data_IF_437508985652
#
_entry.id   IF_437508985652
#
_cell.length_a   1.000
_cell.length_b   1.000
_cell.length_c   1.000
_cell.angle_alpha   90.00
_cell.angle_beta   90.00
_cell.angle_gamma   90.00
#
_symmetry.space_group_name_H-M   'P 1'
#
loop_
_entity.id
_entity.type
_entity.pdbx_description
1 polymer ?
#
# COMPACT_ATOMS: atom_id res chain seq x y z
N UNK A 1 3.68 -2.24 2.96
CA UNK A 1 2.73 -3.20 1.91
C UNK A 1 1.13 -3.85 2.99
N UNK A 2 0.02 -2.82 2.17
CA UNK A 2 -0.89 -3.24 3.03
C UNK A 2 -2.30 -4.07 1.99
N UNK A 3 -3.10 -4.77 2.80
CA UNK A 3 -4.13 -5.82 2.33
C UNK A 3 -5.38 -5.64 2.70
N UNK A 4 -6.07 -4.95 1.38
CA UNK A 4 -7.42 -4.21 1.52
C UNK A 4 -8.12 -5.76 0.84
N UNK A 5 -8.88 -6.03 1.34
CA UNK A 5 -10.02 -7.31 1.32
C UNK A 5 -11.16 -6.81 0.78
N UNK A 6 -12.46 -6.77 -0.28
CA UNK A 6 -14.03 -6.59 -0.24
C UNK A 6 -14.65 -7.42 0.57
N UNK A 7 -16.07 -7.30 0.41
CA UNK A 7 -17.21 -8.28 1.35
C UNK A 7 -17.14 -10.06 0.09
N UNK A 8 -15.92 -10.29 -0.52
CA UNK A 8 -16.53 -11.55 -1.28
C UNK A 8 -14.82 -12.21 -0.87
N UNK A 9 -14.02 -11.49 -0.20
CA UNK A 9 -12.35 -11.80 0.47
C UNK A 9 -11.44 -11.77 -0.45
N UNK A 10 -11.53 -11.13 -1.68
CA UNK A 10 -10.96 -10.66 -2.47
C UNK A 10 -9.95 -10.07 -2.20
N UNK A 11 -8.58 -9.80 -2.92
CA UNK A 11 -7.59 -8.91 -2.05
C UNK A 11 -7.28 -7.54 -3.58
N UNK A 12 -7.80 -6.66 -3.14
CA UNK A 12 -7.16 -5.51 -3.88
C UNK A 12 -5.10 -5.45 -4.40
N UNK A 13 -5.24 -5.50 -5.67
CA UNK A 13 -3.56 -5.72 -6.33
C UNK A 13 -3.46 -4.56 -7.07
N UNK A 14 -2.15 -3.73 -7.21
CA UNK A 14 -2.15 -2.63 -8.63
C UNK A 14 -0.87 -3.72 -9.16
N UNK A 15 -1.00 -3.01 -10.85
CA UNK A 15 -0.80 -3.57 -11.79
C UNK A 15 1.24 -2.22 -11.68
N UNK A 16 2.00 -2.96 -11.69
CA UNK A 16 3.01 -2.36 -11.55
C UNK A 16 3.58 -1.43 -12.38
N UNK A 17 3.49 -0.36 -12.72
CA UNK A 17 4.00 0.41 -14.06
C UNK A 17 5.46 0.79 -14.35
N UNK A 18 5.95 0.81 -13.18
CA UNK A 18 7.67 0.73 -12.97
C UNK A 18 8.66 -0.49 -12.50
N UNK A 19 9.96 -0.69 -13.36
CA UNK A 19 10.80 -1.68 -13.37
C UNK A 19 11.38 -1.26 -11.65
N UNK A 20 11.67 -2.63 -11.32
CA UNK A 20 12.52 -3.98 -11.99
C UNK A 20 10.81 -4.89 -12.23
N UNK A 21 9.79 -4.45 -11.70
CA UNK A 21 8.43 -5.47 -11.78
C UNK A 21 7.18 -5.23 -12.86
N UNK A 22 8.04 -4.06 -13.55
CA UNK A 22 6.65 -3.84 -14.90
C UNK A 22 5.67 -4.94 -15.01
N UNK A 23 4.49 -4.48 -14.98
CA UNK A 23 3.31 -5.55 -15.38
C UNK A 23 3.44 -6.50 -14.95
N UNK A 24 3.96 -6.70 -13.46
CA UNK A 24 3.49 -7.47 -11.99
C UNK A 24 2.48 -6.82 -11.21
N UNK A 25 1.60 -7.81 -10.74
CA UNK A 25 0.61 -7.64 -9.53
C UNK A 25 1.21 -7.20 -8.71
N UNK A 26 0.92 -6.63 -7.74
CA UNK A 26 1.64 -6.06 -6.06
C UNK A 26 0.55 -5.50 -5.33
N UNK A 27 0.46 -5.71 -3.78
CA UNK A 27 -0.54 -4.98 -3.33
C UNK A 27 -0.34 -3.27 -2.74
N UNK A 28 -0.63 -2.85 -2.59
CA UNK A 28 -0.27 -1.40 -2.69
C UNK A 28 0.31 -1.36 -1.54
N UNK A 29 1.67 -0.41 -1.72
CA UNK A 29 2.52 -0.07 -0.22
C UNK A 29 3.84 -0.12 -0.92
N UNK A 30 4.66 0.91 -0.01
CA UNK A 30 5.82 1.62 -0.68
C UNK A 30 6.62 1.36 0.32
N UNK A 31 7.87 1.80 0.28
CA UNK A 31 8.94 2.03 1.17
C UNK A 31 8.90 2.54 2.53
N UNK A 32 9.40 2.48 3.73
CA UNK A 32 9.34 3.04 5.24
C UNK A 32 10.44 3.92 5.07
N UNK A 33 10.03 5.26 5.58
CA UNK A 33 11.02 6.61 5.46
C UNK A 33 11.37 6.30 6.62
N UNK A 34 12.44 5.90 7.08
CA UNK A 34 13.03 5.22 8.17
C UNK A 34 14.11 6.55 8.46
N UNK A 35 14.51 7.45 7.96
CA UNK A 35 15.19 8.60 8.05
C UNK A 35 14.10 10.10 8.88
N UNK A 36 12.89 9.71 9.09
CA UNK A 36 12.02 10.35 9.69
C UNK A 36 11.55 9.63 10.84
N UNK A 37 12.08 8.49 11.02
CA UNK A 37 11.25 7.71 11.91
C UNK A 37 9.68 7.17 11.95
N UNK A 38 9.68 7.01 10.60
CA UNK A 38 8.07 6.68 9.95
C UNK A 38 8.13 5.23 10.79
N UNK A 39 6.95 5.07 11.50
CA UNK A 39 6.39 3.89 11.69
C UNK A 39 6.08 2.58 10.49
N UNK A 40 5.58 1.64 10.77
CA UNK A 40 4.92 0.70 9.68
C UNK A 40 3.82 0.87 9.54
N UNK A 41 3.08 1.27 10.98
CA UNK A 41 1.60 1.53 10.19
C UNK A 41 0.96 2.75 9.85
N UNK A 42 2.29 4.43 10.01
CA UNK A 42 2.02 5.12 9.41
C UNK A 42 2.72 5.23 7.88
N UNK A 43 3.54 4.76 7.54
CA UNK A 43 3.81 3.89 6.19
C UNK A 43 2.49 3.51 5.74
N UNK A 44 1.52 2.45 6.49
CA UNK A 44 0.36 1.97 5.78
C UNK A 44 -0.79 2.75 5.44
N UNK A 45 -0.82 3.86 5.86
CA UNK A 45 -1.73 4.76 6.19
C UNK A 45 -1.45 5.70 4.75
N UNK A 46 -0.25 6.25 5.10
CA UNK A 46 -0.06 7.01 4.35
C UNK A 46 0.54 6.84 2.43
N UNK A 47 0.93 5.28 2.49
CA UNK A 47 0.74 4.53 0.90
C UNK A 47 -1.00 4.41 0.48
N UNK A 48 -1.71 4.30 1.62
CA UNK A 48 -3.08 3.87 1.47
C UNK A 48 -3.88 5.08 0.84
N UNK A 49 -3.59 6.53 1.06
CA UNK A 49 -3.84 7.40 0.46
C UNK A 49 -3.28 7.57 -0.76
N UNK A 50 -2.32 7.73 -0.62
CA UNK A 50 -0.96 8.22 -2.36
C UNK A 50 -1.24 7.44 -3.18
N UNK A 51 -1.56 5.85 -3.22
CA UNK A 51 -1.62 4.94 -4.44
C UNK A 51 -3.35 4.52 -4.51
N UNK A 52 -4.36 4.50 -3.38
CA UNK A 52 -5.39 4.00 -3.56
C UNK A 52 -6.66 5.25 -3.35
N UNK A 53 -6.48 5.96 -2.60
CA UNK A 53 -7.17 7.39 -2.22
C UNK A 53 -7.71 6.94 -0.87
N UNK A 54 -7.55 6.28 0.07
CA UNK A 54 -8.08 5.89 1.38
C UNK A 54 -7.72 6.07 2.33
N UNK A 55 -8.11 6.98 3.30
CA UNK A 55 -7.60 7.80 4.32
C UNK A 55 -7.86 6.88 5.58
N UNK A 56 -6.97 5.83 5.89
CA UNK A 56 -7.28 4.80 6.95
C UNK A 56 -7.00 5.76 8.66
N UNK A 57 -7.59 4.87 9.31
CA UNK A 57 -7.26 5.56 10.79
C UNK A 57 -6.76 4.19 11.56
N UNK A 58 -6.19 4.04 12.61
CA UNK A 58 -5.70 2.90 13.28
C UNK A 58 -6.64 2.93 13.95
N UNK A 59 -6.93 1.39 14.80
CA UNK A 59 -7.65 1.03 15.45
C UNK A 59 -6.87 0.72 16.94
#
# INVERSE_FOLDING_TARGET
MLYAFDEEDRVLLIERNHEPNKGCFSPPGGKLQTGSGESPHSCAIREAKEEIGLQLTPK
#
